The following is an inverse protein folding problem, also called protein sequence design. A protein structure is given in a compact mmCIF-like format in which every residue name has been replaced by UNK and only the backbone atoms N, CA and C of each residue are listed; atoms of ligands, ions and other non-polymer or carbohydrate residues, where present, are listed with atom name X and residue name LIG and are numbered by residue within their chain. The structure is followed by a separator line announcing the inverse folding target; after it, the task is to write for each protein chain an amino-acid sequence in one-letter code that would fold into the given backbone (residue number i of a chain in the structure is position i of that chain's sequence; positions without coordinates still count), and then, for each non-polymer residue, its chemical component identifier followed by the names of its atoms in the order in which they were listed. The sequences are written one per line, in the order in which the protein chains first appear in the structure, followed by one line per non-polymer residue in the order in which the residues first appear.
data_IF_595874800691
#
_entry.id   IF_595874800691
#
_cell.length_a   1.000
_cell.length_b   1.000
_cell.length_c   1.000
_cell.angle_alpha   90.00
_cell.angle_beta   90.00
_cell.angle_gamma   90.00
#
_symmetry.space_group_name_H-M   'P 1'
#
loop_
_entity.id
_entity.type
_entity.pdbx_description
1 polymer ?
#
# COMPACT_ATOMS: atom_id res chain seq x y z
N UNK A 1 4.65 -19.38 -7.70
CA UNK A 1 4.76 -17.78 -7.69
C UNK A 1 5.94 -17.53 -6.93
N UNK A 2 7.28 -16.38 -7.54
CA UNK A 2 8.30 -16.32 -6.28
C UNK A 2 8.10 -14.96 -5.38
N UNK A 3 7.72 -15.71 -4.31
CA UNK A 3 8.06 -14.28 -3.05
C UNK A 3 9.19 -13.51 -3.81
N UNK A 4 9.16 -12.45 -3.13
CA UNK A 4 9.98 -10.93 -3.19
C UNK A 4 9.93 -10.39 -1.90
N UNK A 5 11.10 -10.20 -1.29
CA UNK A 5 11.61 -9.89 -0.07
C UNK A 5 10.99 -7.76 -0.13
N UNK A 6 10.87 -7.36 0.39
CA UNK A 6 10.70 -6.25 1.28
C UNK A 6 10.87 -5.78 2.43
N UNK A 7 11.52 -4.19 2.04
CA UNK A 7 11.72 -3.22 3.39
C UNK A 7 10.99 -2.35 3.26
N UNK A 8 11.03 -1.91 4.68
CA UNK A 8 10.02 -0.47 4.46
C UNK A 8 11.02 0.61 4.60
N UNK A 9 11.04 1.71 3.62
CA UNK A 9 12.24 3.10 3.35
C UNK A 9 11.25 4.19 4.37
N UNK A 10 10.38 4.14 4.09
CA UNK A 10 9.65 5.24 4.90
C UNK A 10 8.25 5.56 4.90
N UNK A 11 7.49 6.61 5.38
CA UNK A 11 6.17 7.22 5.33
C UNK A 11 5.85 8.61 4.75
N UNK A 12 5.57 9.08 3.81
CA UNK A 12 5.02 10.15 3.29
C UNK A 12 3.25 10.94 3.72
N UNK A 13 2.84 11.66 3.73
CA UNK A 13 1.54 12.40 3.81
C UNK A 13 1.05 12.52 2.75
N UNK A 14 -0.13 12.17 2.12
CA UNK A 14 -0.22 11.97 0.41
C UNK A 14 -1.12 13.85 0.35
N UNK A 15 -0.72 14.10 -0.55
CA UNK A 15 -0.84 15.60 -1.20
C UNK A 15 -2.32 15.11 -1.75
N UNK A 16 -2.52 14.16 -2.11
CA UNK A 16 -3.76 13.89 -2.88
C UNK A 16 -5.26 13.53 -1.90
N UNK A 17 -5.21 13.09 -0.79
CA UNK A 17 -6.10 12.19 -0.34
C UNK A 17 -5.65 13.36 1.28
N UNK A 18 -6.46 14.25 1.88
CA UNK A 18 -6.90 14.10 3.22
C UNK A 18 -6.44 13.34 4.08
N UNK A 19 -5.53 13.35 4.84
CA UNK A 19 -5.50 12.04 5.94
C UNK A 19 -5.16 10.62 5.68
N UNK A 20 -4.60 10.85 4.08
CA UNK A 20 -3.99 9.95 4.12
C UNK A 20 -2.48 9.78 3.78
N UNK A 21 -1.61 8.35 3.77
CA UNK A 21 -0.32 8.11 4.38
C UNK A 21 -0.37 7.14 3.20
N UNK A 22 1.22 7.67 2.24
CA UNK A 22 1.99 6.62 1.73
C UNK A 22 2.83 5.99 2.22
N UNK A 23 2.60 4.27 2.38
CA UNK A 23 3.75 3.64 3.12
C UNK A 23 4.84 2.83 1.83
N UNK A 24 5.92 3.31 1.80
CA UNK A 24 6.61 2.86 1.13
C UNK A 24 7.93 1.50 1.05
N UNK A 25 7.55 0.63 0.46
CA UNK A 25 8.18 -0.62 0.26
C UNK A 25 9.41 -0.75 -0.49
N UNK A 26 11.06 -0.90 -0.29
CA UNK A 26 11.77 -1.50 -1.39
C UNK A 26 11.32 -2.94 -1.87
N UNK A 27 11.95 -3.20 -2.49
CA UNK A 27 12.24 -4.68 -2.89
C UNK A 27 14.08 -4.42 -2.84
N UNK A 28 14.24 -5.82 -1.95
CA UNK A 28 16.09 -5.60 -1.15
C UNK A 28 16.87 -5.72 -2.68
N UNK A 29 16.64 -6.75 -3.43
CA UNK A 29 17.47 -7.03 -4.13
C UNK A 29 17.23 -6.55 -6.04
N UNK A 30 16.45 -4.94 -6.01
CA UNK A 30 15.90 -4.43 -6.68
C UNK A 30 15.53 -2.90 -7.37
N UNK A 31 15.31 -2.45 -7.94
CA UNK A 31 14.90 -0.57 -7.67
C UNK A 31 13.61 -0.63 -7.59
N UNK A 32 12.56 -1.75 -7.36
CA UNK A 32 11.07 -1.13 -7.30
C UNK A 32 10.69 -1.36 -6.04
N UNK A 33 9.98 0.06 -6.25
CA UNK A 33 8.74 0.32 -4.69
C UNK A 33 7.55 0.23 -4.68
N UNK A 34 6.97 -0.56 -3.92
CA UNK A 34 5.47 -0.91 -3.62
C UNK A 34 4.92 0.45 -2.81
N UNK A 35 4.36 1.04 -3.45
CA UNK A 35 3.71 2.51 -2.59
C UNK A 35 2.23 1.63 -1.89
N UNK A 36 2.12 1.90 -0.79
CA UNK A 36 0.41 1.85 -0.41
C UNK A 36 0.00 2.26 0.64
N UNK A 37 -1.23 3.04 -0.12
CA UNK A 37 -2.22 4.04 1.06
C UNK A 37 -2.63 3.43 1.97
N UNK A 38 -2.46 3.98 3.15
CA UNK A 38 -3.10 3.63 4.89
C UNK A 38 -3.40 4.92 5.40
N UNK A 39 -4.48 4.74 6.55
CA UNK A 39 -4.92 5.70 7.05
C UNK A 39 -3.79 6.65 7.59
N UNK A 40 -4.01 7.77 8.65
CA UNK A 40 -3.63 8.31 9.85
C UNK A 40 -3.13 7.65 10.69
N UNK A 41 -4.05 6.74 11.66
CA UNK A 41 -3.99 5.83 12.47
C UNK A 41 -2.55 4.88 12.14
N UNK A 42 -3.19 3.95 11.44
CA UNK A 42 -2.13 2.97 11.05
C UNK A 42 -0.80 3.70 10.55
N UNK A 43 -0.44 4.85 9.98
CA UNK A 43 0.70 4.97 10.08
C UNK A 43 1.82 5.18 10.87
N UNK A 44 0.88 6.13 11.98
CA UNK A 44 0.87 6.75 13.04
C UNK A 44 1.83 5.14 13.76
N UNK A 45 0.76 4.11 13.93
CA UNK A 45 1.58 2.88 14.47
C UNK A 45 2.78 1.87 14.52
N UNK A 46 2.61 2.48 12.77
CA UNK A 46 4.72 2.28 12.10
C UNK A 46 4.98 2.99 12.20
N UNK A 47 5.19 4.16 12.07
CA UNK A 47 6.15 5.10 12.43
C UNK A 47 6.64 5.34 13.95
N UNK A 48 6.14 4.87 14.97
CA UNK A 48 6.35 4.76 16.21
C UNK A 48 7.30 3.40 16.25
N UNK A 49 6.77 2.16 15.51
CA UNK A 49 7.85 1.19 15.49
C UNK A 49 8.96 1.08 14.40
N UNK A 50 9.12 2.14 13.28
CA UNK A 50 9.69 2.24 12.87
C UNK A 50 11.51 3.31 13.87
N UNK A 51 10.37 4.22 14.59
CA UNK A 51 11.39 5.02 15.60
C UNK A 51 11.97 4.10 16.67
N UNK A 52 13.07 3.36 16.79
CA UNK A 52 13.33 2.56 17.83
C UNK A 52 13.30 3.12 19.34
N UNK A 53 13.60 4.64 19.22
CA UNK A 53 13.78 5.31 20.18
C UNK A 53 12.67 5.64 21.03
N UNK A 54 11.34 5.97 20.14
CA UNK A 54 10.50 6.16 20.90
C UNK A 54 9.57 5.17 21.67
N UNK A 55 9.41 4.99 22.89
CA UNK A 55 9.03 4.12 23.57
C UNK A 55 7.43 5.10 24.58
N UNK A 56 6.58 4.70 23.83
CA UNK A 56 5.18 5.45 24.95
C UNK A 56 5.32 4.32 26.19
N UNK A 57 4.68 5.63 26.99
CA UNK A 57 4.86 5.07 28.52
C UNK A 57 3.90 3.54 28.66
N UNK A 58 2.81 3.63 28.03
CA UNK A 58 1.61 2.36 27.92
C UNK A 58 1.89 1.86 26.13
N UNK A 59 2.05 0.54 26.39
CA UNK A 59 1.81 -0.24 25.71
C UNK A 59 0.49 0.24 24.30
N UNK A 60 0.93 0.32 23.26
CA UNK A 60 -0.48 0.68 22.02
C UNK A 60 -0.96 -0.37 21.65
N UNK A 61 -1.88 -0.64 20.42
CA UNK A 61 -2.91 -2.06 20.29
C UNK A 61 -1.54 -2.70 19.95
N UNK A 62 -0.59 -2.42 18.70
CA UNK A 62 0.02 -3.49 18.10
C UNK A 62 1.25 -4.44 19.28
N UNK A 63 1.38 -2.97 20.45
CA UNK A 63 2.60 -3.85 21.23
C UNK A 63 1.77 -4.76 22.03
N UNK A 64 0.47 -4.50 22.73
CA UNK A 64 -0.10 -5.33 23.36
C UNK A 64 -0.43 -6.65 22.59
N UNK A 65 -0.78 -6.29 21.68
CA UNK A 65 -0.76 -7.91 20.39
C UNK A 65 0.72 -8.70 20.30
N UNK A 66 1.78 -8.17 20.17
CA UNK A 66 3.37 -8.46 20.48
C UNK A 66 2.90 -9.19 21.82
N UNK A 67 2.89 -8.38 22.85
CA UNK A 67 3.14 -9.01 24.32
C UNK A 67 2.09 -10.03 24.30
N UNK A 68 0.91 -10.26 23.88
CA UNK A 68 -0.23 -10.91 24.18
C UNK A 68 0.79 -12.24 23.57
N UNK A 69 1.05 -12.54 21.95
CA UNK A 69 1.29 -13.23 21.45
C UNK A 69 2.86 -13.91 22.01
N UNK A 70 3.42 -13.30 22.56
CA UNK A 70 5.12 -13.37 23.21
C UNK A 70 4.53 -13.99 24.76
N UNK A 71 3.65 -13.42 25.27
CA UNK A 71 3.05 -14.64 26.40
C UNK A 71 1.95 -16.35 26.32
N UNK A 72 2.14 -16.21 25.04
CA UNK A 72 1.35 -18.02 24.35
C UNK A 72 2.54 -18.38 23.18
N UNK A 73 3.88 -17.62 23.41
CA UNK A 73 4.49 -18.56 22.84
C UNK A 73 4.74 -18.42 21.16
N UNK A 74 4.16 -17.82 20.76
CA UNK A 74 3.49 -17.54 19.08
C UNK A 74 4.50 -16.59 18.66
N UNK A 75 5.10 -16.95 17.78
CA UNK A 75 6.17 -16.18 16.86
C UNK A 75 5.68 -15.82 15.39
N UNK A 76 5.66 -14.41 15.14
CA UNK A 76 5.21 -14.08 13.71
C UNK A 76 6.76 -14.63 12.58
N UNK A 77 6.66 -15.46 11.97
CA UNK A 77 7.35 -16.19 11.47
C UNK A 77 7.78 -15.26 9.93
N UNK A 78 6.74 -14.77 9.48
CA UNK A 78 6.88 -13.84 7.98
C UNK A 78 5.27 -12.67 7.87
N UNK A 79 5.56 -12.10 6.96
CA UNK A 79 4.36 -11.31 6.39
C UNK A 79 4.26 -11.27 4.88
N UNK A 80 2.96 -11.57 4.21
CA UNK A 80 3.08 -12.17 2.91
C UNK A 80 1.83 -11.16 2.26
N UNK A 81 2.61 -10.16 1.74
CA UNK A 81 1.27 -9.14 0.57
C UNK A 81 0.69 -10.06 -0.41
N UNK A 82 -0.13 -10.79 -0.53
CA UNK A 82 -0.16 -11.88 -1.38
C UNK A 82 -1.99 -11.94 -2.27
N UNK A 83 -2.58 -10.45 -2.10
CA UNK A 83 -3.26 -10.47 -3.23
C UNK A 83 -3.63 -8.53 -3.13
N UNK A 84 -3.62 -8.04 -4.76
CA UNK A 84 -4.41 -6.92 -4.90
C UNK A 84 -5.76 -6.76 -5.81
N UNK A 85 -6.69 -5.88 -5.10
CA UNK A 85 -7.73 -6.05 -5.86
C UNK A 85 -8.34 -4.69 -5.75
N UNK A 86 -8.89 -3.94 -6.85
CA UNK A 86 -9.60 -2.36 -6.89
C UNK A 86 -8.62 -1.30 -5.72
N UNK A 87 -7.33 -1.78 -6.09
CA UNK A 87 -6.42 -0.79 -5.33
C UNK A 87 -5.42 -1.09 -4.04
N UNK A 88 -6.47 -2.60 -3.51
CA UNK A 88 -6.77 -2.74 -1.77
C UNK A 88 -6.02 -3.70 -1.94
N UNK A 89 -4.78 -3.96 -1.27
CA UNK A 89 -3.52 -4.94 -0.67
C UNK A 89 -4.28 -5.91 0.31
N UNK A 90 -4.38 -7.01 0.32
CA UNK A 90 -4.76 -8.24 0.85
C UNK A 90 -3.21 -8.67 1.62
N UNK A 91 -3.16 -8.86 2.90
CA UNK A 91 -2.04 -9.64 3.57
C UNK A 91 -2.22 -11.00 4.31
N UNK A 92 -1.33 -11.66 4.33
CA UNK A 92 -1.30 -12.72 5.54
C UNK A 92 -0.07 -12.50 6.56
N UNK A 93 -0.38 -12.79 7.77
CA UNK A 93 0.61 -12.94 8.77
C UNK A 93 0.66 -14.21 9.19
N UNK A 94 2.08 -15.00 9.06
CA UNK A 94 2.61 -16.71 8.97
C UNK A 94 2.84 -16.20 10.65
N UNK A 95 1.90 -16.57 11.39
CA UNK A 95 2.36 -17.30 12.87
C UNK A 95 2.90 -18.96 12.88
N UNK A 96 3.73 -18.90 13.69
CA UNK A 96 3.94 -20.55 14.07
C UNK A 96 4.19 -20.31 15.73
N UNK A 97 3.36 -21.81 16.82
CA UNK A 97 3.29 -22.25 17.71
C UNK A 97 3.45 -23.75 17.94
N UNK A 98 4.32 -24.55 18.21
CA UNK A 98 4.11 -25.38 18.85
C UNK A 98 4.96 -26.40 17.44
N UNK A 99 5.33 -25.75 16.36
CA UNK A 99 5.85 -25.75 15.10
C UNK A 99 4.84 -25.72 14.13
N UNK A 100 3.47 -25.78 14.49
CA UNK A 100 2.39 -25.63 13.75
C UNK A 100 2.44 -23.98 13.26
N UNK A 101 2.18 -24.04 11.64
CA UNK A 101 2.35 -22.76 11.32
C UNK A 101 0.54 -22.52 11.14
N UNK A 102 0.46 -21.12 11.05
CA UNK A 102 -0.60 -20.83 11.01
C UNK A 102 -1.25 -19.44 10.26
N UNK A 103 -1.93 -19.13 9.28
CA UNK A 103 -2.21 -18.08 8.33
C UNK A 103 -3.11 -17.39 8.27
N UNK A 104 -3.41 -16.12 8.99
CA UNK A 104 -4.22 -14.99 9.38
C UNK A 104 -4.28 -14.12 8.33
N UNK A 105 -5.46 -13.82 7.89
CA UNK A 105 -5.89 -12.30 7.24
C UNK A 105 -5.63 -11.32 7.93
N UNK A 106 -4.74 -10.60 7.33
CA UNK A 106 -4.30 -9.18 7.53
C UNK A 106 -4.58 -8.27 6.67
N UNK A 107 -5.38 -6.57 7.07
CA UNK A 107 -4.97 -5.61 6.98
C UNK A 107 -3.67 -5.30 6.63
N UNK A 108 -3.12 -5.30 5.46
CA UNK A 108 -1.49 -4.52 5.04
C UNK A 108 -0.63 -3.91 5.98
N UNK A 109 -1.31 -2.83 6.18
CA UNK A 109 -0.86 -2.00 7.29
C UNK A 109 -0.79 -2.58 8.70
N UNK A 110 -1.51 -3.17 9.15
CA UNK A 110 -1.85 -4.22 10.60
C UNK A 110 -0.34 -5.38 10.22
N UNK A 111 -0.51 -6.09 9.12
CA UNK A 111 0.26 -7.15 9.05
C UNK A 111 2.00 -6.14 8.98
N UNK A 112 1.94 -5.28 8.61
CA UNK A 112 3.33 -4.44 8.14
C UNK A 112 3.76 -4.33 9.68
N UNK A 113 2.84 -3.80 10.63
CA UNK A 113 2.81 -2.93 11.90
C UNK A 113 3.08 -3.85 13.01
N UNK A 114 3.31 -5.23 13.01
CA UNK A 114 3.31 -6.19 13.01
C UNK A 114 4.41 -6.94 12.89
N UNK A 115 4.78 -6.84 11.64
CA UNK A 115 6.16 -7.47 11.50
C UNK A 115 7.36 -6.63 12.21
N UNK A 116 7.58 -5.19 12.03
CA UNK A 116 8.78 -4.28 12.40
C UNK A 116 8.32 -4.92 13.87
N UNK A 117 7.38 -4.68 14.71
CA UNK A 117 7.38 -5.19 16.23
C UNK A 117 8.56 -6.68 16.48
N UNK A 118 7.49 -7.37 16.03
CA UNK A 118 8.23 -9.49 15.73
C UNK A 118 9.66 -9.22 14.86
N UNK A 119 10.11 -8.50 14.31
CA UNK A 119 11.27 -7.89 13.41
C UNK A 119 11.26 -9.52 12.44
N UNK A 120 10.00 -9.69 11.73
CA UNK A 120 9.48 -10.70 11.04
C UNK A 120 9.73 -10.61 9.30
N UNK A 121 10.44 -11.06 8.45
CA UNK A 121 10.34 -10.34 7.34
C UNK A 121 9.20 -10.33 6.58
N UNK A 122 8.89 -9.11 5.35
CA UNK A 122 7.69 -8.35 4.80
C UNK A 122 8.27 -9.72 3.43
N UNK A 123 7.22 -10.03 2.57
CA UNK A 123 7.39 -10.50 1.20
C UNK A 123 5.88 -10.34 0.53
N UNK A 124 6.52 -9.77 -0.79
CA UNK A 124 4.73 -9.63 -1.66
C UNK A 124 5.26 -10.89 -2.59
N UNK A 125 4.22 -11.26 -3.84
CA UNK A 125 4.65 -11.94 -4.82
C UNK A 125 4.89 -10.89 -6.05
N UNK A 126 5.74 -11.76 -7.03
CA UNK A 126 6.46 -10.92 -7.88
C UNK A 126 5.41 -10.05 -8.94
N UNK A 127 4.14 -10.72 -9.41
CA UNK A 127 3.11 -10.38 -9.86
C UNK A 127 2.53 -8.95 -9.35
N UNK A 128 2.52 -9.25 -8.10
CA UNK A 128 1.96 -7.64 -7.14
C UNK A 128 3.42 -6.69 -7.34
N UNK A 129 4.54 -6.70 -7.68
CA UNK A 129 5.57 -6.07 -8.16
C UNK A 129 5.47 -5.77 -9.01
N UNK A 130 4.97 -6.85 -9.82
CA UNK A 130 4.92 -6.23 -11.69
C UNK A 130 3.61 -5.51 -11.93
N UNK A 131 2.50 -5.37 -10.96
CA UNK A 131 1.01 -4.38 -11.64
C UNK A 131 1.51 -2.91 -11.03
N UNK A 132 2.16 -2.81 -9.46
CA UNK A 132 1.56 -2.00 -8.60
C UNK A 132 3.24 -1.35 -8.29
N UNK A 133 4.30 -2.13 -8.21
CA UNK A 133 5.86 -1.39 -8.11
C UNK A 133 5.89 -0.51 -9.02
N UNK A 134 6.58 0.86 -8.76
CA UNK A 134 6.86 1.81 -9.16
C UNK A 134 8.65 1.66 -9.26
N UNK A 135 9.17 2.17 -10.57
CA UNK A 135 10.92 2.54 -10.54
C UNK A 135 11.31 3.76 -10.04
N UNK A 136 11.55 4.29 -8.78
CA UNK A 136 12.47 5.71 -8.83
C UNK A 136 13.59 5.57 -9.90
N UNK A 137 13.48 6.15 -10.81
CA UNK A 137 14.63 7.01 -11.86
C UNK A 137 15.18 7.67 -10.82
N UNK A 138 16.44 6.96 -10.58
CA UNK A 138 17.09 8.05 -9.87
C UNK A 138 18.00 9.21 -11.33
N UNK A 139 17.33 10.00 -11.46
CA UNK A 139 18.64 10.68 -11.85
C UNK A 139 19.80 11.33 -11.85
N UNK A 140 20.87 11.16 -11.81
CA UNK A 140 22.38 11.90 -11.19
C UNK A 140 22.34 12.71 -11.18
N UNK A 141 22.00 13.75 -10.27
CA UNK A 141 22.59 15.19 -10.43
C UNK A 141 22.85 15.52 -9.08
N UNK A 142 24.15 15.57 -8.28
CA UNK A 142 25.23 16.13 -8.02
C UNK A 142 24.69 16.01 -6.21
N UNK A 143 25.69 15.61 -5.48
CA UNK A 143 26.28 16.24 -4.20
C UNK A 143 25.82 17.70 -3.91
N UNK A 144 24.33 17.30 -3.18
CA UNK A 144 24.11 18.26 -1.71
C UNK A 144 23.10 17.73 -1.25
N UNK A 145 23.58 18.07 0.32
CA UNK A 145 22.52 17.51 1.50
C UNK A 145 21.21 17.75 1.83
N UNK A 146 20.32 17.05 2.37
CA UNK A 146 19.06 17.32 2.87
C UNK A 146 17.73 17.98 2.02
N UNK A 147 17.18 16.96 0.98
CA UNK A 147 15.95 17.37 0.51
C UNK A 147 15.14 15.88 -0.03
N UNK A 148 15.13 14.81 0.04
CA UNK A 148 15.01 13.60 -0.80
C UNK A 148 12.88 13.38 -0.53
N UNK A 149 12.55 14.35 0.07
CA UNK A 149 11.09 14.02 -0.30
C UNK A 149 10.06 14.98 -0.59
N UNK A 150 10.81 15.38 -2.00
CA UNK A 150 10.22 16.39 -2.56
C UNK A 150 10.03 15.71 -4.16
N UNK A 151 10.55 14.85 -4.63
CA UNK A 151 10.04 14.47 -5.95
C UNK A 151 9.03 13.02 -5.78
N UNK A 152 8.99 12.54 -4.86
CA UNK A 152 7.62 11.66 -4.80
C UNK A 152 6.14 11.95 -5.04
N UNK A 153 5.71 13.44 -4.21
CA UNK A 153 4.61 13.98 -4.28
C UNK A 153 4.23 14.12 -5.67
N UNK A 154 5.38 14.97 -6.75
CA UNK A 154 5.00 15.49 -7.88
C UNK A 154 4.49 14.11 -8.66
N UNK A 155 5.36 12.82 -8.86
CA UNK A 155 5.02 11.78 -9.71
C UNK A 155 3.98 10.93 -8.89
N UNK A 156 3.65 11.02 -8.04
CA UNK A 156 2.66 10.46 -7.66
C UNK A 156 0.79 11.50 -7.06
N UNK A 157 1.28 12.87 -7.62
CA UNK A 157 0.45 14.08 -8.15
C UNK A 157 -0.25 13.83 -9.42
N UNK A 158 0.94 13.53 -10.51
CA UNK A 158 1.16 13.12 -11.53
C UNK A 158 -0.10 11.67 -12.16
N UNK A 159 0.27 10.99 -11.56
CA UNK A 159 -0.70 9.63 -11.92
C UNK A 159 -1.95 9.61 -11.09
N UNK A 160 -2.50 10.12 -9.91
CA UNK A 160 -3.41 10.63 -9.28
C UNK A 160 -4.65 11.82 -9.94
N UNK A 161 -3.63 12.54 -10.47
CA UNK A 161 -4.42 13.52 -11.73
C UNK A 161 -4.95 13.13 -12.46
N UNK A 162 -3.92 12.39 -13.20
CA UNK A 162 -4.40 11.31 -14.50
C UNK A 162 -5.57 10.71 -14.44
N UNK A 163 -5.98 9.82 -12.93
CA UNK A 163 -7.22 9.02 -12.70
C UNK A 163 -8.00 9.89 -12.13
N UNK A 164 -7.97 11.14 -11.26
CA UNK A 164 -8.92 12.17 -10.77
C UNK A 164 -9.52 13.03 -12.04
N UNK A 165 -9.22 13.72 -12.98
CA UNK A 165 -9.39 14.27 -14.30
C UNK A 165 -10.13 13.39 -14.77
N UNK A 166 -10.22 11.92 -14.96
CA UNK A 166 -10.76 10.94 -15.76
C UNK A 166 -11.73 11.01 -15.12
N UNK A 167 -11.85 11.14 -13.38
CA UNK A 167 -13.04 11.12 -12.91
C UNK A 167 -13.97 12.19 -12.89
N UNK A 168 -13.61 12.83 -12.73
CA UNK A 168 -14.25 14.54 -12.89
C UNK A 168 -15.09 14.68 -14.21
N UNK A 169 -14.17 14.30 -15.49
CA UNK A 169 -14.73 14.12 -16.81
C UNK A 169 -16.07 13.54 -16.78
N UNK A 170 -16.28 12.85 -16.08
CA UNK A 170 -17.82 12.00 -16.45
C UNK A 170 -18.87 12.57 -14.98
N UNK A 171 -18.70 13.44 -14.57
CA UNK A 171 -19.65 14.13 -13.42
C UNK A 171 -20.30 14.88 -14.22
N UNK A 172 -19.77 16.00 -15.11
CA UNK A 172 -20.40 17.11 -15.94
C UNK A 172 -20.62 16.47 -17.62
N UNK A 173 -20.95 15.21 -17.54
CA UNK A 173 -21.82 14.56 -18.94
C UNK A 173 -23.15 14.04 -18.65
N UNK A 174 -24.04 14.30 -19.29
CA UNK A 174 -25.44 13.60 -19.36
C UNK A 174 -25.15 12.24 -19.13
N UNK A 175 -26.70 11.48 -18.70
CA UNK A 175 -27.17 10.18 -19.01
C UNK A 175 -26.58 9.63 -20.26
N UNK A 176 -27.32 10.38 -21.56
CA UNK A 176 -27.46 9.99 -22.98
C UNK A 176 -25.51 9.63 -23.05
N UNK A 177 -24.74 10.84 -22.61
CA UNK A 177 -23.98 10.77 -23.12
C UNK A 177 -22.77 9.77 -22.60
N UNK A 178 -23.28 9.37 -21.02
CA UNK A 178 -22.61 8.49 -20.15
C UNK A 178 -22.71 7.15 -20.72
N UNK A 179 -24.24 6.90 -21.15
CA UNK A 179 -24.21 5.37 -21.91
C UNK A 179 -23.45 5.24 -23.09
N UNK A 180 -23.18 6.09 -24.09
CA UNK A 180 -22.58 6.00 -25.14
C UNK A 180 -21.07 5.39 -25.28
N UNK A 181 -20.35 6.53 -24.46
CA UNK A 181 -19.29 6.26 -24.00
C UNK A 181 -18.94 4.92 -22.84
N UNK A 182 -19.92 4.44 -22.36
CA UNK A 182 -19.79 3.11 -22.09
C UNK A 182 -20.14 2.25 -22.88
N UNK A 183 -20.71 2.02 -24.09
CA UNK A 183 -20.67 1.26 -25.47
C UNK A 183 -19.23 1.46 -26.05
N UNK A 184 -18.84 2.41 -25.69
CA UNK A 184 -17.57 2.43 -26.70
C UNK A 184 -16.40 2.29 -25.89
N UNK A 185 -16.51 1.98 -24.14
CA UNK A 185 -15.47 1.32 -23.46
C UNK A 185 -15.61 0.29 -24.03
N UNK A 186 -16.43 -0.86 -23.62
CA UNK A 186 -17.05 -1.86 -23.71
C UNK A 186 -16.39 -3.15 -25.69
N UNK A 187 -16.92 -1.72 -26.72
CA UNK A 187 -16.89 -1.85 -27.87
C UNK A 187 -14.99 -2.13 -27.86
N UNK A 188 -14.68 -1.32 -27.12
CA UNK A 188 -13.36 -0.96 -27.23
C UNK A 188 -11.71 -2.05 -26.55
N UNK A 189 -12.67 -3.08 -25.15
CA UNK A 189 -11.74 -4.26 -24.57
C UNK A 189 -11.38 -3.28 -23.23
N UNK A 190 -11.89 -1.91 -23.52
CA UNK A 190 -11.20 -0.63 -21.79
C UNK A 190 -12.33 -1.31 -21.07
N UNK A 191 -12.37 -2.62 -19.99
CA UNK A 191 -13.15 -2.92 -19.59
C UNK A 191 -12.55 -2.02 -17.94
N UNK A 192 -11.74 -0.92 -17.73
CA UNK A 192 -11.37 -0.47 -16.40
C UNK A 192 -12.03 1.01 -17.02
N UNK A 193 -12.33 1.25 -18.21
CA UNK A 193 -13.08 2.60 -18.12
C UNK A 193 -14.42 2.38 -18.00
N UNK A 194 -14.64 1.19 -18.68
CA UNK A 194 -16.39 0.92 -18.52
C UNK A 194 -17.22 0.37 -17.10
N UNK A 195 -15.87 0.30 -16.25
CA UNK A 195 -16.29 -0.24 -14.92
C UNK A 195 -16.49 1.76 -14.14
N UNK A 196 -15.91 2.31 -14.47
CA UNK A 196 -15.56 3.75 -14.10
C UNK A 196 -16.82 4.63 -14.40
N UNK A 197 -17.18 4.56 -15.98
CA UNK A 197 -18.66 5.05 -16.45
C UNK A 197 -20.08 4.52 -15.89
N UNK A 198 -19.69 3.10 -15.56
CA UNK A 198 -20.94 2.20 -15.20
C UNK A 198 -21.04 2.77 -14.19
N UNK A 199 -20.51 3.01 -12.61
CA UNK A 199 -20.44 3.32 -11.32
C UNK A 199 -20.65 4.46 -11.54
N UNK A 200 -20.72 5.50 -12.16
CA UNK A 200 -21.04 6.92 -12.14
C UNK A 200 -22.64 6.99 -12.90
N UNK A 201 -22.90 6.11 -13.77
CA UNK A 201 -24.30 6.08 -13.89
C UNK A 201 -25.04 5.47 -13.37
N UNK A 202 -24.58 4.41 -12.21
CA UNK A 202 -25.56 3.95 -10.94
C UNK A 202 -25.79 5.10 -10.51
N UNK A 203 -24.79 5.83 -9.55
CA UNK A 203 -25.46 7.01 -8.64
C UNK A 203 -26.46 7.80 -9.06
N UNK A 204 -26.59 8.04 -10.67
CA UNK A 204 -28.10 9.10 -11.03
C UNK A 204 -29.26 7.79 -10.96
#
# INVERSE_FOLDING_TARGET
MSLVRLNIKGISYSQTQNGAYALILNEVDGDRKLPIVIGAFEAQSIAIALEKEIRPPRPLTHDLFKNFADRFDIVVKQVIIHKLVDGVFYSSLICERDKIEEIIDARTSDAIALALRFQAPIFTYKNILDKAGIYLKVSPKKEDEEQDSILVDDLIAEEIESAVAEQEGYKDKSLEELNSLLEEAVNNEDYEKAAKIRDEISKR
#
